data_IF_136683102274
#
_entry.id   IF_136683102274
#
_cell.length_a   1.000
_cell.length_b   1.000
_cell.length_c   1.000
_cell.angle_alpha   90.00
_cell.angle_beta   90.00
_cell.angle_gamma   90.00
#
_symmetry.space_group_name_H-M   'P 1'
#
loop_
_entity.id
_entity.type
_entity.pdbx_description
1 polymer ?
#
# COMPACT_ATOMS: atom_id res chain seq x y z
N UNK A 1 -9.25 18.13 21.96
CA UNK A 1 -9.16 18.61 20.28
C UNK A 1 -7.52 17.68 20.29
N UNK A 2 -7.44 16.25 20.14
CA UNK A 2 -6.03 15.88 19.40
C UNK A 2 -4.92 16.82 19.07
N UNK A 3 -3.96 16.86 19.57
CA UNK A 3 -2.76 17.34 19.05
C UNK A 3 -2.16 16.84 17.16
N UNK A 4 -2.58 15.67 17.10
CA UNK A 4 -2.37 15.69 15.91
C UNK A 4 -3.58 16.11 14.98
N UNK A 5 -4.73 16.47 15.53
CA UNK A 5 -5.55 17.26 14.43
C UNK A 5 -5.84 18.49 14.44
N UNK A 6 -4.68 19.07 15.05
CA UNK A 6 -4.17 20.62 15.23
C UNK A 6 -3.22 20.52 14.24
N UNK A 7 -2.10 19.53 13.94
CA UNK A 7 -0.82 19.81 12.85
C UNK A 7 -1.61 19.43 11.63
N UNK A 8 -2.38 18.48 11.29
CA UNK A 8 -2.85 18.34 10.20
C UNK A 8 -3.95 19.27 9.72
N UNK A 9 -4.78 20.50 10.54
CA UNK A 9 -5.10 21.67 10.57
C UNK A 9 -4.61 22.68 10.25
N UNK A 10 -3.37 22.80 10.88
CA UNK A 10 -1.78 23.62 10.32
C UNK A 10 -1.97 23.00 8.87
N UNK A 11 -1.61 21.73 8.63
CA UNK A 11 -0.93 21.88 6.87
C UNK A 11 -2.02 21.46 6.15
N UNK A 12 -3.10 21.27 6.35
CA UNK A 12 -4.38 21.32 5.24
C UNK A 12 -4.51 22.88 5.09
N UNK A 13 -4.15 23.39 3.82
CA UNK A 13 -4.85 24.70 3.30
C UNK A 13 -6.01 24.73 3.23
N UNK A 14 -7.23 25.04 4.59
CA UNK A 14 -8.62 24.98 3.88
C UNK A 14 -8.70 26.19 3.08
N UNK A 15 -9.34 26.23 1.94
CA UNK A 15 -9.50 27.30 1.08
C UNK A 15 -10.02 28.24 2.10
N UNK A 16 -9.27 29.73 2.20
CA UNK A 16 -9.69 30.15 2.82
C UNK A 16 -11.07 31.11 2.63
N UNK A 17 -11.27 31.49 1.67
CA UNK A 17 -12.68 31.38 1.15
C UNK A 17 -13.68 30.76 1.83
N UNK A 18 -13.63 29.65 2.68
CA UNK A 18 -14.59 28.86 2.99
C UNK A 18 -15.49 29.70 4.43
N UNK A 19 -16.56 29.66 4.43
CA UNK A 19 -17.34 30.21 5.32
C UNK A 19 -17.31 29.52 6.82
N UNK A 20 -17.41 30.30 7.94
CA UNK A 20 -16.84 29.49 9.43
C UNK A 20 -17.52 28.02 9.40
N UNK A 21 -19.11 28.34 9.43
CA UNK A 21 -19.68 27.50 9.58
C UNK A 21 -19.59 26.18 8.55
N UNK A 22 -18.90 26.00 7.53
CA UNK A 22 -18.61 25.15 6.54
C UNK A 22 -17.22 24.39 6.82
N UNK A 23 -15.84 25.42 7.49
CA UNK A 23 -14.76 24.77 7.96
C UNK A 23 -15.27 23.87 8.91
N UNK A 24 -16.20 24.24 10.30
CA UNK A 24 -16.35 23.62 11.42
C UNK A 24 -17.11 22.09 11.46
N UNK A 25 -17.73 22.43 9.74
CA UNK A 25 -18.61 21.28 9.09
C UNK A 25 -17.70 20.45 9.19
N UNK A 26 -16.89 20.78 8.08
CA UNK A 26 -15.47 19.97 7.39
C UNK A 26 -14.45 18.86 8.62
N UNK A 27 -13.87 19.52 9.60
CA UNK A 27 -13.28 19.41 11.00
C UNK A 27 -14.57 17.97 11.72
N UNK A 28 -14.95 18.83 12.20
CA UNK A 28 -15.93 17.71 12.72
C UNK A 28 -16.24 15.92 11.71
N UNK A 29 -16.62 16.63 10.25
CA UNK A 29 -16.55 15.61 9.82
C UNK A 29 -15.57 14.63 9.49
N UNK A 30 -14.19 15.15 9.62
CA UNK A 30 -12.77 14.28 9.94
C UNK A 30 -13.07 13.66 11.24
N UNK A 31 -13.11 13.72 12.32
CA UNK A 31 -12.97 13.37 13.23
C UNK A 31 -14.21 12.27 13.60
N UNK A 32 -15.71 12.32 13.20
CA UNK A 32 -16.12 11.42 12.94
C UNK A 32 -15.93 10.13 12.10
N UNK A 33 -15.62 10.58 10.80
CA UNK A 33 -15.29 9.54 9.89
C UNK A 33 -13.95 8.89 10.50
N UNK A 34 -13.19 9.28 10.95
CA UNK A 34 -11.79 8.54 11.66
C UNK A 34 -12.20 7.44 12.84
N UNK A 35 -13.51 8.33 13.80
CA UNK A 35 -13.91 7.79 15.19
C UNK A 35 -14.79 6.11 14.35
N UNK A 36 -15.46 6.17 13.27
CA UNK A 36 -16.22 5.26 13.36
C UNK A 36 -16.77 4.76 11.80
N UNK A 37 -15.63 5.35 11.00
CA UNK A 37 -15.82 5.28 9.51
C UNK A 37 -17.12 5.79 8.95
N UNK A 38 -17.15 5.94 7.12
CA UNK A 38 -17.69 6.76 6.64
C UNK A 38 -19.48 6.04 6.52
N UNK A 39 -19.34 4.59 6.49
CA UNK A 39 -20.64 3.91 6.21
C UNK A 39 -21.30 4.68 7.14
N UNK A 40 -20.88 4.24 9.02
CA UNK A 40 -21.69 4.42 9.85
C UNK A 40 -21.45 5.92 10.49
N UNK A 41 -21.05 6.84 9.98
CA UNK A 41 -21.70 7.87 10.67
C UNK A 41 -22.65 9.01 9.65
N UNK A 42 -23.09 9.64 10.57
CA UNK A 42 -24.29 10.34 10.24
C UNK A 42 -24.33 11.81 9.80
N UNK A 43 -24.90 12.51 9.26
CA UNK A 43 -24.78 14.12 9.25
C UNK A 43 -25.04 14.72 10.27
N UNK A 44 -26.36 14.43 10.98
CA UNK A 44 -26.85 14.72 12.26
C UNK A 44 -25.62 14.84 13.14
N UNK A 45 -24.92 13.51 13.76
CA UNK A 45 -23.89 13.60 14.66
C UNK A 45 -22.81 14.69 13.71
N UNK A 46 -22.30 15.05 12.50
CA UNK A 46 -21.41 15.53 11.84
C UNK A 46 -21.93 17.23 12.07
N UNK A 47 -23.21 17.11 12.11
CA UNK A 47 -23.81 18.62 12.50
C UNK A 47 -23.85 19.14 14.09
N UNK A 48 -23.99 18.21 14.92
CA UNK A 48 -24.02 18.05 16.48
C UNK A 48 -22.25 18.30 17.01
N UNK A 49 -21.35 17.90 16.40
CA UNK A 49 -20.37 17.59 16.58
C UNK A 49 -19.88 19.08 15.98
N UNK A 50 -20.06 19.57 14.80
CA UNK A 50 -19.73 21.17 14.12
C UNK A 50 -20.21 22.49 15.19
N UNK A 51 -21.57 22.63 15.86
CA UNK A 51 -21.89 23.20 16.53
C UNK A 51 -22.82 24.08 15.42
N UNK A 52 -23.91 23.13 14.53
CA UNK A 52 -24.75 24.01 13.48
C UNK A 52 -25.95 22.91 13.27
N UNK A 53 -26.57 23.80 12.56
CA UNK A 53 -28.30 22.99 12.42
C UNK A 53 -27.54 22.13 10.73
N UNK A 54 -28.36 20.99 11.16
CA UNK A 54 -28.28 19.67 9.91
C UNK A 54 -28.27 20.32 8.45
N UNK A 55 -29.31 21.20 8.06
CA UNK A 55 -29.38 21.98 6.72
C UNK A 55 -28.37 22.65 6.06
N UNK A 56 -27.42 23.36 7.50
CA UNK A 56 -26.14 23.82 7.17
C UNK A 56 -25.64 22.91 5.98
N UNK A 57 -25.14 21.68 6.12
CA UNK A 57 -24.37 20.40 5.92
C UNK A 57 -24.88 20.47 4.57
N UNK A 58 -26.68 20.41 4.26
CA UNK A 58 -26.69 19.92 2.89
C UNK A 58 -26.71 21.36 2.04
N UNK A 59 -26.53 22.60 2.99
CA UNK A 59 -26.26 23.86 1.69
C UNK A 59 -24.91 24.28 1.34
N UNK A 60 -23.89 23.43 2.08
CA UNK A 60 -22.68 23.67 1.44
C UNK A 60 -21.71 22.08 1.23
N UNK A 61 -23.21 20.83 1.19
CA UNK A 61 -22.30 19.57 0.13
C UNK A 61 -24.01 18.88 0.61
N UNK A 62 -23.91 18.77 -1.28
CA UNK A 62 -25.43 17.89 -1.54
C UNK A 62 -25.40 16.60 -1.01
N UNK A 63 -24.76 16.06 -0.50
CA UNK A 63 -24.85 14.75 0.29
C UNK A 63 -23.48 14.29 1.09
N UNK A 64 -23.62 13.08 1.97
CA UNK A 64 -22.44 12.74 3.18
C UNK A 64 -21.40 12.56 1.83
N UNK A 65 -21.33 12.08 1.00
CA UNK A 65 -20.57 11.41 -0.26
C UNK A 65 -19.60 13.06 -0.59
N UNK A 66 -20.58 13.76 -1.23
CA UNK A 66 -19.76 15.47 -1.33
C UNK A 66 -19.13 15.58 -0.57
N UNK A 67 -19.47 15.50 1.14
CA UNK A 67 -18.59 16.26 2.04
C UNK A 67 -17.17 15.11 2.40
N UNK A 68 -17.04 13.61 1.79
CA UNK A 68 -16.09 13.21 2.25
C UNK A 68 -15.46 13.18 1.15
N UNK A 69 -15.94 13.14 0.09
CA UNK A 69 -14.95 14.25 -1.66
C UNK A 69 -14.13 15.20 -1.24
N UNK A 70 -14.87 16.13 -0.64
CA UNK A 70 -14.60 17.60 -0.83
C UNK A 70 -13.10 17.29 0.64
N UNK A 71 -12.98 16.50 1.14
CA UNK A 71 -12.88 16.37 2.57
C UNK A 71 -10.89 15.70 1.65
N UNK A 72 -11.50 14.07 1.05
CA UNK A 72 -10.45 12.98 0.92
C UNK A 72 -9.65 13.80 -0.17
N UNK A 73 -9.77 14.17 -0.87
CA UNK A 73 -9.39 14.89 -2.46
C UNK A 73 -8.41 15.84 -2.14
N UNK A 74 -8.45 16.76 -1.99
CA UNK A 74 -7.90 17.50 -1.23
C UNK A 74 -6.39 17.25 -0.28
N UNK A 75 -6.77 16.35 0.77
CA UNK A 75 -5.94 15.99 1.30
C UNK A 75 -5.04 15.19 0.66
N UNK A 76 -5.58 14.25 -0.22
CA UNK A 76 -4.17 12.91 -1.05
C UNK A 76 -3.63 14.05 -1.54
N UNK A 77 -4.41 15.17 -3.22
CA UNK A 77 -3.70 15.65 -3.90
C UNK A 77 -2.33 16.69 -2.98
N UNK A 78 -2.99 17.49 -2.36
CA UNK A 78 -2.48 18.53 -2.00
C UNK A 78 -1.09 18.56 -0.45
N UNK A 79 -1.60 17.50 0.30
CA UNK A 79 -1.28 17.12 1.44
C UNK A 79 -0.19 15.63 1.19
N UNK A 80 -0.90 14.79 1.21
CA UNK A 80 -0.48 13.87 1.04
C UNK A 80 0.82 13.38 0.17
N UNK A 81 0.38 13.57 -1.03
CA UNK A 81 1.36 13.48 -1.89
C UNK A 81 2.66 14.77 -2.15
N UNK A 82 2.58 15.68 -1.78
CA UNK A 82 3.57 16.96 -1.94
C UNK A 82 4.66 16.37 -0.68
N UNK A 83 3.83 16.01 0.65
CA UNK A 83 4.65 15.57 1.95
C UNK A 83 5.41 14.57 1.83
N UNK A 84 4.33 13.59 1.39
CA UNK A 84 4.88 12.26 0.97
C UNK A 84 6.41 12.09 -0.04
N UNK A 85 6.39 12.85 -0.58
CA UNK A 85 7.97 13.45 -2.08
C UNK A 85 8.52 13.83 -1.27
N UNK A 86 8.54 14.87 -0.82
CA UNK A 86 9.45 15.93 -0.03
C UNK A 86 10.11 14.74 1.39
N UNK A 87 9.40 13.69 2.32
CA UNK A 87 9.98 13.05 2.81
C UNK A 87 10.66 12.23 2.27
N UNK A 88 10.15 10.90 1.19
CA UNK A 88 11.37 10.54 0.33
C UNK A 88 12.43 11.18 -0.38
N UNK A 89 12.32 12.31 -0.72
CA UNK A 89 13.36 12.87 -1.31
C UNK A 89 14.53 12.76 -0.45
N UNK A 90 14.56 13.17 1.17
CA UNK A 90 15.34 12.81 2.41
C UNK A 90 16.28 11.64 1.86
N UNK A 91 15.11 10.30 2.19
CA UNK A 91 16.12 9.03 1.98
C UNK A 91 16.21 8.99 0.58
N UNK A 92 15.63 9.20 -0.63
CA UNK A 92 16.09 8.20 -2.02
C UNK A 92 17.40 9.89 -2.53
N UNK A 93 17.63 11.11 -1.67
CA UNK A 93 18.86 11.42 -2.24
C UNK A 93 20.28 11.03 -0.97
N UNK A 94 20.13 9.85 -0.04
CA UNK A 94 20.72 9.30 0.20
C UNK A 94 21.44 7.77 -0.15
N UNK A 95 22.59 7.60 -0.53
CA UNK A 95 23.70 6.39 -0.82
C UNK A 95 23.32 5.60 0.16
N UNK A 96 23.06 4.48 -0.07
CA UNK A 96 22.97 3.43 0.45
C UNK A 96 24.02 2.11 0.12
N UNK A 97 25.01 1.74 0.80
CA UNK A 97 25.92 0.21 0.81
C UNK A 97 25.59 -0.79 0.32
N UNK A 98 24.17 -1.14 0.91
CA UNK A 98 23.35 -2.03 1.05
C UNK A 98 22.00 -2.02 0.58
N UNK A 99 20.91 -2.91 -0.11
CA UNK A 99 19.41 -2.29 0.00
C UNK A 99 18.61 -2.56 1.37
N UNK A 100 19.26 -3.51 2.45
CA UNK A 100 18.86 -3.72 3.58
C UNK A 100 18.19 -1.75 4.63
N UNK A 101 19.35 -1.59 3.91
CA UNK A 101 19.87 -0.50 4.56
C UNK A 101 18.99 0.62 3.85
N UNK A 102 18.70 0.64 2.76
CA UNK A 102 17.69 1.16 2.14
C UNK A 102 16.14 1.55 2.30
N UNK A 103 15.81 -0.22 2.64
CA UNK A 103 14.82 -0.43 3.02
C UNK A 103 14.40 -0.03 4.54
N UNK A 104 15.03 0.17 5.17
CA UNK A 104 15.40 0.50 6.50
C UNK A 104 14.59 1.69 6.95
N UNK A 105 15.43 2.62 5.75
CA UNK A 105 15.32 4.10 6.19
C UNK A 105 13.83 4.17 4.86
N UNK A 106 13.39 3.72 4.25
CA UNK A 106 12.62 3.91 3.73
C UNK A 106 11.28 3.47 4.17
N UNK A 107 11.09 1.87 4.97
CA UNK A 107 10.23 1.58 5.79
C UNK A 107 9.84 2.11 6.98
N UNK A 108 11.35 2.40 8.01
CA UNK A 108 10.96 3.56 9.08
C UNK A 108 9.93 4.99 8.76
N UNK A 109 10.54 5.64 7.43
CA UNK A 109 9.82 6.95 7.24
C UNK A 109 8.76 6.82 6.88
N UNK A 110 8.19 6.10 6.11
CA UNK A 110 6.82 5.46 5.52
C UNK A 110 5.67 5.16 6.47
N UNK A 111 6.60 4.34 8.11
CA UNK A 111 5.94 3.66 8.87
C UNK A 111 5.39 5.09 10.13
N UNK A 112 6.65 5.88 10.37
CA UNK A 112 6.81 7.18 10.88
C UNK A 112 5.46 8.49 10.37
N UNK A 113 5.40 8.21 8.95
CA UNK A 113 4.23 9.06 8.49
C UNK A 113 3.08 8.65 8.44
N UNK A 114 2.76 7.56 8.67
CA UNK A 114 1.43 6.68 8.50
C UNK A 114 0.64 6.33 9.80
N UNK A 115 1.83 6.44 10.95
CA UNK A 115 1.52 6.52 12.22
C UNK A 115 0.98 7.73 13.00
N UNK A 116 1.70 9.03 12.03
CA UNK A 116 1.12 10.48 12.32
C UNK A 116 0.20 10.94 11.69
N UNK A 117 -0.14 10.08 10.88
CA UNK A 117 -1.32 10.63 9.92
C UNK A 117 -2.26 9.23 9.94
N UNK A 118 -2.41 8.69 10.74
CA UNK A 118 -3.45 7.27 10.78
C UNK A 118 -4.94 7.66 11.09
N UNK A 119 -5.17 8.93 11.35
CA UNK A 119 -6.74 8.95 11.25
C UNK A 119 -7.12 9.11 9.81
N UNK A 120 -6.39 9.96 9.48
CA UNK A 120 -6.39 10.02 7.76
C UNK A 120 -6.27 8.96 6.78
N UNK A 121 -5.10 8.40 7.13
CA UNK A 121 -4.92 6.93 6.26
C UNK A 121 -6.00 5.99 6.51
N UNK A 122 -6.63 5.81 7.69
CA UNK A 122 -7.82 5.06 8.16
C UNK A 122 -9.05 5.32 6.84
N UNK A 123 -9.22 6.91 6.93
CA UNK A 123 -10.40 6.74 6.57
C UNK A 123 -10.41 6.78 4.79
N UNK A 124 -8.78 6.86 4.27
CA UNK A 124 -8.21 6.70 2.93
C UNK A 124 -8.52 5.29 2.47
N UNK A 125 -7.99 4.64 3.08
CA UNK A 125 -8.01 3.18 3.14
C UNK A 125 -9.21 2.36 2.82
N UNK A 126 -10.03 2.74 3.95
CA UNK A 126 -11.52 2.00 3.81
C UNK A 126 -12.37 2.23 2.41
N UNK A 127 -12.01 3.77 2.31
CA UNK A 127 -12.76 4.16 1.21
C UNK A 127 -12.44 3.82 -0.43
N UNK A 128 -10.76 3.53 -0.08
CA UNK A 128 -10.63 3.51 -1.06
C UNK A 128 -10.51 2.04 -2.58
N UNK A 129 -11.25 1.09 -1.29
CA UNK A 129 -11.76 0.33 -1.72
C UNK A 129 -13.65 0.04 -2.80
N UNK A 130 -14.12 1.08 -1.95
CA UNK A 130 -15.52 1.82 -2.31
C UNK A 130 -15.41 2.60 -2.92
N UNK A 131 -14.86 3.20 -3.05
CA UNK A 131 -15.10 4.95 -3.84
C UNK A 131 -14.24 5.00 -4.82
N UNK A 132 -15.16 4.58 -6.15
CA UNK A 132 -14.31 5.05 -7.00
C UNK A 132 -13.68 6.55 -7.66
N UNK A 133 -13.89 7.23 -6.90
CA UNK A 133 -13.58 8.99 -7.44
C UNK A 133 -11.81 8.67 -6.46
N UNK A 134 -11.81 8.22 -5.09
CA UNK A 134 -10.77 8.15 -4.09
C UNK A 134 -9.49 7.17 -4.65
N UNK A 135 -10.21 5.87 -5.59
CA UNK A 135 -9.30 4.96 -6.11
C UNK A 135 -8.73 5.58 -7.48
N UNK A 136 -9.24 6.65 -8.32
CA UNK A 136 -9.25 7.43 -9.29
C UNK A 136 -7.58 8.11 -8.91
N UNK A 137 -7.79 9.20 -7.89
CA UNK A 137 -6.87 10.19 -7.23
C UNK A 137 -5.61 9.41 -6.98
N UNK A 138 -5.65 8.03 -6.06
CA UNK A 138 -4.57 7.36 -5.47
C UNK A 138 -3.76 6.91 -6.51
N UNK A 139 -4.70 6.18 -7.15
CA UNK A 139 -4.00 5.82 -8.86
C UNK A 139 -2.96 6.84 -9.67
N UNK A 140 -4.04 7.84 -9.10
CA UNK A 140 -2.80 9.11 -10.46
C UNK A 140 -1.90 9.44 -9.81
N UNK A 141 -1.65 10.31 -8.51
CA UNK A 141 -0.79 10.61 -7.33
C UNK A 141 0.19 9.31 -7.49
N UNK A 142 0.36 8.03 -7.39
CA UNK A 142 1.16 7.41 -7.28
C UNK A 142 1.59 7.01 -8.20
N UNK A 143 0.79 6.85 -9.70
CA UNK A 143 1.43 7.07 -11.17
C UNK A 143 2.44 7.87 -11.78
N UNK A 144 1.89 8.90 -11.33
CA UNK A 144 2.45 10.52 -11.76
C UNK A 144 3.35 10.90 -11.06
N UNK A 145 3.67 10.63 -9.67
CA UNK A 145 4.31 10.95 -8.62
C UNK A 145 5.35 10.59 -7.87
N UNK A 146 4.95 9.18 -7.21
CA UNK A 146 5.77 8.07 -6.71
C UNK A 146 6.42 7.26 -7.43
N UNK A 147 5.85 6.49 -8.41
CA UNK A 147 6.32 5.36 -8.93
C UNK A 147 7.47 5.37 -9.63
N UNK A 148 7.55 6.54 -10.32
CA UNK A 148 8.81 6.99 -11.06
C UNK A 148 9.78 7.18 -10.06
N UNK A 149 10.04 7.90 -9.44
CA UNK A 149 11.25 8.11 -8.29
C UNK A 149 11.40 6.80 -7.75
N UNK A 150 10.62 5.64 -7.65
CA UNK A 150 10.82 4.64 -6.67
C UNK A 150 11.54 3.16 -7.92
N UNK A 151 10.65 3.48 -9.16
CA UNK A 151 11.27 2.57 -10.26
C UNK A 151 13.04 3.22 -10.54
N UNK A 152 13.38 4.63 -10.55
CA UNK A 152 14.65 5.06 -10.65
C UNK A 152 15.82 4.37 -8.90
N UNK A 153 15.49 4.41 -7.93
CA UNK A 153 16.35 3.69 -7.49
C UNK A 153 15.95 2.10 -7.13
N UNK A 154 15.45 1.71 -7.64
CA UNK A 154 15.47 0.05 -8.22
C UNK A 154 15.95 -0.02 -8.99
N UNK A 155 15.85 0.71 -10.18
CA UNK A 155 17.16 0.59 -11.43
C UNK A 155 18.50 0.49 -11.12
N UNK A 156 18.87 1.64 -10.31
CA UNK A 156 19.99 2.06 -9.77
C UNK A 156 20.85 0.93 -8.87
N UNK A 157 20.05 0.30 -7.97
CA UNK A 157 20.08 -1.17 -7.39
C UNK A 157 20.56 -2.19 -8.31
N UNK A 158 19.63 -2.51 -9.07
CA UNK A 158 19.91 -3.90 -10.42
C UNK A 158 21.37 -3.19 -11.68
N UNK A 159 21.39 -2.19 -11.51
CA UNK A 159 22.57 -1.61 -12.19
C UNK A 159 23.91 -1.95 -11.69
N UNK A 160 23.63 -1.49 -10.46
CA UNK A 160 25.39 -1.89 -9.48
C UNK A 160 25.05 -3.53 -8.66
N UNK A 161 24.41 -4.39 -9.33
CA UNK A 161 24.54 -5.77 -9.09
C UNK A 161 24.12 -5.95 -7.63
N UNK A 162 23.55 -5.09 -6.69
CA UNK A 162 23.17 -5.53 -5.85
C UNK A 162 21.92 -5.91 -5.15
N UNK A 163 20.78 -6.12 -6.30
CA UNK A 163 19.47 -6.94 -6.49
C UNK A 163 19.64 -7.06 -7.86
N UNK A 164 18.68 -8.76 -7.61
CA UNK A 164 18.49 -9.27 -9.36
C UNK A 164 18.06 -8.57 -10.66
N UNK A 165 18.65 -8.87 -11.57
CA UNK A 165 17.86 -7.89 -13.04
C UNK A 165 16.20 -8.40 -12.89
N UNK A 166 15.39 -7.81 -13.13
CA UNK A 166 14.02 -8.40 -13.16
C UNK A 166 13.44 -6.89 -13.89
N UNK A 167 12.25 -7.42 -14.48
CA UNK A 167 11.20 -6.26 -14.66
C UNK A 167 11.40 -5.51 -13.50
N UNK A 168 10.84 -3.90 -13.53
CA UNK A 168 11.10 -2.58 -12.41
C UNK A 168 9.74 -3.52 -11.35
N UNK A 169 8.56 -3.23 -12.72
CA UNK A 169 7.42 -3.62 -11.70
C UNK A 169 7.38 -4.17 -11.47
N UNK A 170 7.68 -5.30 -11.32
CA UNK A 170 7.75 -7.28 -11.03
C UNK A 170 8.46 -6.74 -9.06
N UNK A 171 9.72 -5.90 -9.30
CA UNK A 171 10.43 -5.69 -8.30
C UNK A 171 9.54 -4.73 -7.27
N UNK A 172 9.44 -3.48 -7.84
CA UNK A 172 8.57 -2.85 -6.96
C UNK A 172 7.52 -3.32 -6.37
N UNK A 173 7.10 -4.19 -6.78
CA UNK A 173 5.30 -5.00 -6.61
C UNK A 173 6.20 -5.86 -5.45
N UNK A 174 6.82 -6.49 -5.62
CA UNK A 174 7.38 -7.54 -4.55
C UNK A 174 8.12 -6.37 -3.51
N UNK A 175 8.12 -5.64 -3.59
CA UNK A 175 8.74 -4.63 -2.53
C UNK A 175 7.73 -4.11 -1.94
N UNK A 176 6.33 -3.51 -2.43
CA UNK A 176 5.21 -3.01 -2.01
C UNK A 176 4.42 -4.09 -1.41
N UNK A 177 4.21 -5.28 -1.87
CA UNK A 177 3.34 -6.16 -0.98
C UNK A 177 3.79 -6.98 0.01
N UNK A 178 5.01 -6.97 -0.10
CA UNK A 178 5.73 -7.24 1.41
C UNK A 178 5.28 -6.22 2.74
N UNK A 179 5.79 -4.77 1.86
CA UNK A 179 5.61 -4.15 3.32
C UNK A 179 3.55 -3.67 3.69
N UNK A 180 3.40 -3.87 2.60
CA UNK A 180 1.51 -3.58 2.83
C UNK A 180 1.10 -4.81 3.86
N UNK A 181 1.98 -5.86 3.03
CA UNK A 181 1.59 -7.20 4.25
C UNK A 181 1.94 -6.78 5.82
N UNK A 182 3.28 -6.39 5.98
CA UNK A 182 3.67 -6.21 7.38
C UNK A 182 2.82 -5.20 8.19
N UNK A 183 2.52 -4.19 7.20
CA UNK A 183 1.68 -3.04 7.68
C UNK A 183 0.47 -3.70 7.77
N UNK A 184 -0.18 -4.03 7.35
CA UNK A 184 -2.09 -5.22 7.70
C UNK A 184 -1.81 -5.81 8.93
N UNK A 185 -0.65 -6.68 9.05
CA UNK A 185 -0.42 -7.52 9.91
C UNK A 185 0.05 -6.71 11.35
N UNK A 186 0.97 -5.89 11.54
CA UNK A 186 1.17 -5.03 12.80
C UNK A 186 -0.40 -4.37 13.21
N UNK A 187 -1.26 -3.88 12.25
CA UNK A 187 -2.05 -3.38 12.55
C UNK A 187 -3.82 -3.97 13.13
N UNK A 188 -3.48 -5.16 12.73
CA UNK A 188 -4.64 -5.87 12.52
C UNK A 188 -4.60 -7.26 14.03
N UNK A 189 -3.41 -8.04 13.68
CA UNK A 189 -2.65 -9.20 14.21
C UNK A 189 -2.04 -8.75 15.46
N UNK A 190 -1.27 -7.93 15.52
CA UNK A 190 -0.31 -7.92 16.58
C UNK A 190 -0.74 -7.61 17.96
N UNK A 191 -0.07 -8.21 18.76
CA UNK A 191 -0.48 -8.31 20.33
C UNK A 191 0.66 -7.75 20.86
N UNK A 192 1.49 -6.72 21.41
CA UNK A 192 2.53 -6.61 21.75
C UNK A 192 2.77 -7.69 23.38
N UNK A 193 1.31 -7.65 23.93
CA UNK A 193 1.62 -8.55 25.20
C UNK A 193 1.54 -10.22 24.64
N UNK A 194 1.27 -10.91 24.06
CA UNK A 194 1.28 -11.93 23.68
C UNK A 194 2.32 -12.34 22.38
N UNK A 195 3.30 -11.83 22.24
CA UNK A 195 3.86 -11.70 20.91
C UNK A 195 5.80 -11.81 21.53
N UNK A 196 6.77 -13.02 21.16
CA UNK A 196 7.71 -13.09 22.02
C UNK A 196 8.70 -12.13 21.45
N UNK A 197 7.91 -11.12 20.11
CA UNK A 197 8.87 -10.41 19.22
C UNK A 197 8.81 -9.34 19.22
N UNK A 198 9.49 -8.34 19.32
CA UNK A 198 9.26 -6.76 18.79
C UNK A 198 9.20 -6.35 17.85
N UNK A 199 8.09 -4.89 17.48
CA UNK A 199 8.16 -4.47 16.34
C UNK A 199 9.42 -4.23 15.36
N UNK A 200 10.17 -3.52 16.09
CA UNK A 200 11.54 -3.46 15.46
C UNK A 200 11.88 -4.96 14.89
N UNK A 201 11.77 -5.74 15.55
CA UNK A 201 12.66 -6.97 15.25
C UNK A 201 12.16 -8.19 13.77
N UNK A 202 10.42 -7.46 14.15
CA UNK A 202 9.52 -7.91 12.87
C UNK A 202 10.11 -6.97 11.61
N UNK A 203 10.29 -5.98 12.19
CA UNK A 203 10.24 -4.83 10.71
C UNK A 203 11.86 -5.49 10.21
N UNK A 204 13.02 -5.95 10.73
CA UNK A 204 14.39 -6.27 10.31
C UNK A 204 14.20 -7.59 9.70
N UNK A 205 13.10 -8.30 9.91
CA UNK A 205 12.96 -9.87 9.60
C UNK A 205 12.31 -9.51 8.04
N UNK A 206 11.26 -8.58 8.23
CA UNK A 206 10.42 -8.36 6.74
C UNK A 206 11.45 -7.95 5.52
N UNK A 207 11.99 -6.89 6.03
CA UNK A 207 13.57 -6.30 5.29
C UNK A 207 14.55 -7.53 5.01
N UNK A 208 15.22 -8.08 5.61
CA UNK A 208 15.58 -9.68 5.22
C UNK A 208 14.96 -10.49 4.64
N UNK A 209 13.94 -10.69 4.25
CA UNK A 209 13.28 -11.49 3.36
C UNK A 209 12.75 -10.77 2.21
N UNK A 210 12.97 -9.61 2.18
CA UNK A 210 12.67 -8.97 1.01
C UNK A 210 14.10 -8.72 0.52
N UNK A 211 14.90 -8.44 0.79
CA UNK A 211 16.71 -7.96 0.38
C UNK A 211 16.97 -9.56 -0.21
N UNK A 212 16.76 -10.60 0.81
CA UNK A 212 17.03 -12.17 0.28
C UNK A 212 16.65 -12.48 -0.48
N UNK A 213 15.03 -12.31 -0.87
CA UNK A 213 14.36 -12.15 -2.04
C UNK A 213 15.02 -11.73 -3.20
N UNK A 214 15.40 -10.96 -3.22
CA UNK A 214 16.04 -10.54 -4.64
C UNK A 214 17.50 -9.89 -4.55
N UNK A 215 18.22 -10.95 -3.73
CA UNK A 215 19.51 -10.91 -4.29
C UNK A 215 19.67 -11.81 -5.34
N UNK A 216 20.62 -11.29 -6.17
CA UNK A 216 21.64 -11.77 -7.17
C UNK A 216 22.07 -13.13 -6.11
N UNK A 217 21.72 -14.60 -7.25
CA UNK A 217 21.70 -15.62 -7.05
C UNK A 217 23.51 -15.49 -7.44
N UNK A 218 24.05 -16.80 -6.15
CA UNK A 218 25.71 -16.47 -6.19
C UNK A 218 26.15 -17.55 -7.71
N UNK A 219 27.02 -17.69 -8.13
CA UNK A 219 27.35 -18.21 -9.61
C UNK A 219 27.09 -19.62 -9.08
N UNK A 220 27.49 -20.02 -8.27
CA UNK A 220 27.59 -21.72 -7.73
C UNK A 220 26.30 -22.19 -8.06
N UNK A 221 25.50 -21.63 -7.80
CA UNK A 221 24.23 -22.10 -8.29
C UNK A 221 23.99 -21.99 -10.01
N UNK A 222 24.15 -21.09 -10.54
CA UNK A 222 24.12 -21.48 -12.06
C UNK A 222 24.87 -22.32 -12.38
N UNK A 223 25.82 -23.11 -11.36
CA UNK A 223 26.64 -24.09 -12.32
C UNK A 223 25.79 -26.13 -12.05
N UNK A 224 25.41 -26.01 -10.94
CA UNK A 224 24.06 -26.58 -10.62
C UNK A 224 23.08 -27.12 -11.22
N UNK A 225 22.08 -25.95 -11.63
CA UNK A 225 20.71 -25.56 -12.25
C UNK A 225 21.30 -26.15 -13.97
N UNK A 226 22.74 -26.02 -14.21
CA UNK A 226 22.82 -26.27 -16.02
C UNK A 226 23.26 -27.81 -16.43
N UNK A 227 23.49 -28.41 -15.14
CA UNK A 227 23.19 -29.64 -15.27
C UNK A 227 22.70 -31.08 -14.96
N UNK A 228 21.43 -30.69 -14.48
CA UNK A 228 19.80 -31.10 -14.69
C UNK A 228 19.10 -31.78 -15.82
N UNK A 229 19.80 -31.81 -17.04
CA UNK A 229 19.03 -32.17 -18.43
C UNK A 229 18.92 -33.59 -18.01
N UNK A 230 17.59 -33.66 -17.24
CA UNK A 230 17.03 -35.06 -17.62
C UNK A 230 17.66 -35.86 -18.38
N UNK A 231 18.07 -36.88 -18.21
CA UNK A 231 18.16 -37.71 -20.16
C UNK A 231 16.58 -38.06 -20.34
N UNK A 232 16.36 -37.82 -21.33
CA UNK A 232 15.02 -38.58 -22.14
C UNK A 232 15.33 -39.48 -22.34
N UNK A 233 14.40 -40.64 -21.36
CA UNK A 233 14.13 -42.24 -21.79
C UNK A 233 13.57 -42.28 -22.81
N UNK A 234 13.82 -42.45 -24.39
CA UNK A 234 13.27 -42.79 -25.11
C UNK A 234 13.09 -44.38 -25.05
N UNK A 235 11.94 -44.78 -24.48
CA UNK A 235 11.29 -45.83 -24.63
C UNK A 235 10.60 -45.88 -26.04
N UNK A 236 11.50 -47.38 -26.42
CA UNK A 236 11.31 -48.00 -28.31
C UNK A 236 10.01 -49.08 -27.30
N UNK A 237 9.24 -48.29 -27.86
CA UNK A 237 7.81 -49.38 -27.70
C UNK A 237 7.89 -50.28 -28.97
N UNK A 238 7.73 -51.93 -29.07
CA UNK A 238 7.83 -52.64 -29.71
C UNK A 238 6.41 -53.03 -29.41
N UNK A 239 5.85 -53.06 -31.29
CA UNK A 239 4.72 -53.05 -31.70
C UNK A 239 4.65 -54.55 -31.58
N UNK A 240 4.11 -55.48 -30.76
CA UNK A 240 2.79 -56.99 -30.86
C UNK A 240 2.32 -56.88 -31.40
N UNK A 241 2.07 -57.15 -32.79
CA UNK A 241 0.47 -57.38 -33.09
C UNK A 241 -0.03 -58.86 -32.57
N UNK A 242 -1.45 -59.36 -32.43
CA UNK A 242 -2.09 -60.29 -32.44
C UNK A 242 -3.07 -60.11 -32.56
N UNK A 243 -4.06 -60.74 -32.82
CA UNK A 243 -5.01 -61.06 -34.18
C UNK A 243 -6.40 -61.64 -32.96
N UNK A 244 -7.53 -61.21 -33.29
CA UNK A 244 -8.44 -61.95 -32.55
C UNK A 244 -9.59 -61.36 -31.40
N UNK A 245 -10.73 -60.65 -31.55
CA UNK A 245 -12.13 -61.73 -32.18
C UNK A 245 -13.03 -61.34 -31.19
N UNK A 246 -13.98 -61.12 -31.17
CA UNK A 246 -15.53 -61.35 -30.67
C UNK A 246 -16.06 -60.16 -29.71
N UNK A 247 -17.05 -59.33 -30.40
CA UNK A 247 -18.51 -59.64 -30.08
C UNK A 247 -19.05 -58.86 -28.84
N UNK A 248 -19.69 -57.86 -29.15
CA UNK A 248 -21.41 -57.78 -28.07
C UNK A 248 -21.04 -58.07 -26.73
N UNK A 249 -21.35 -56.64 -26.35
CA UNK A 249 -22.96 -55.66 -25.96
C UNK A 249 -23.15 -55.03 -25.62
N UNK A 250 -24.14 -53.62 -25.87
CA UNK A 250 -24.57 -52.86 -24.83
C UNK A 250 -24.89 -52.83 -23.46
N UNK A 251 -24.67 -52.09 -22.81
CA UNK A 251 -26.09 -51.73 -21.97
C UNK A 251 -25.73 -50.58 -20.69
N UNK A 252 -26.87 -50.02 -20.59
CA UNK A 252 -27.05 -48.90 -20.47
C UNK A 252 -26.33 -47.36 -19.72
#
# INVERSE_FOLDING_TARGET
MDLQTQEVQNSIQLDRSWPEGQKKIFWAAVEIFAQKGFSTATTVEIAKKAGVAEGLIFKHFKSKKELLLSLVLPILEDFFAPITLKRLETVFSKEFPTFEEFLMAFFEERISFLEKNKHLVRIILQEAFITFEIQAVLKRVFKERLAPKLKEVIKNFQERGIIVEMPIDSAFRLIATNFAGYLLWMEIFYRPELESVDRETELKRAIEFIARGLAPKKKEERILGSKKKLPTATTKVKKKRNLNGGSHQEFV
#
